data_IF_151670669654
#
_entry.id   IF_151670669654
#
_cell.length_a   1.000
_cell.length_b   1.000
_cell.length_c   1.000
_cell.angle_alpha   90.00
_cell.angle_beta   90.00
_cell.angle_gamma   90.00
#
_symmetry.space_group_name_H-M   'P 1'
#
loop_
_entity.id
_entity.type
_entity.pdbx_description
1 polymer ?
#
# COMPACT_ATOMS: atom_id res chain seq x y z
N UNK A 1 -5.76 40.24 -24.70
CA UNK A 1 -5.20 39.00 -23.70
C UNK A 1 -5.46 37.93 -23.32
N UNK A 2 -4.65 36.83 -24.61
CA UNK A 2 -5.21 35.87 -24.68
C UNK A 2 -4.92 34.69 -23.10
N UNK A 3 -5.52 34.66 -21.94
CA UNK A 3 -5.77 33.75 -21.11
C UNK A 3 -5.27 32.44 -21.88
N UNK A 4 -4.23 31.58 -21.78
CA UNK A 4 -3.82 30.09 -22.53
C UNK A 4 -4.73 29.41 -21.25
N UNK A 5 -5.71 28.45 -21.80
CA UNK A 5 -6.51 27.76 -21.44
C UNK A 5 -5.69 26.49 -21.10
N UNK A 6 -4.76 26.56 -22.03
CA UNK A 6 -3.47 25.52 -21.94
C UNK A 6 -2.57 25.66 -20.98
N UNK A 7 -2.74 26.48 -20.08
CA UNK A 7 -1.72 27.21 -18.77
C UNK A 7 -2.70 26.96 -17.15
N UNK A 8 -4.10 26.72 -17.98
CA UNK A 8 -4.97 26.31 -16.69
C UNK A 8 -5.21 24.83 -16.29
N UNK A 9 -4.83 24.14 -17.94
CA UNK A 9 -5.16 22.84 -17.93
C UNK A 9 -3.82 22.16 -17.11
N UNK A 10 -2.60 22.85 -17.56
CA UNK A 10 -1.50 21.89 -16.66
C UNK A 10 -1.57 22.34 -15.23
N UNK A 11 -1.70 23.33 -15.29
CA UNK A 11 -1.60 23.80 -13.84
C UNK A 11 -2.95 22.63 -12.53
N UNK A 12 -3.98 22.18 -13.33
CA UNK A 12 -4.87 21.72 -13.00
C UNK A 12 -4.34 20.26 -12.84
N UNK A 13 -3.63 19.27 -14.11
CA UNK A 13 -2.94 18.49 -14.19
C UNK A 13 -1.93 18.04 -12.90
N UNK A 14 -0.84 18.96 -12.87
CA UNK A 14 -0.32 19.02 -11.90
C UNK A 14 -0.50 19.27 -10.37
N UNK A 15 -1.39 19.98 -9.76
CA UNK A 15 -2.24 20.04 -8.25
C UNK A 15 -3.25 18.02 -8.49
N UNK A 16 -3.34 17.70 -9.55
CA UNK A 16 -3.83 16.71 -9.14
C UNK A 16 -3.21 15.64 -9.20
N UNK A 17 -2.11 15.35 -10.16
CA UNK A 17 -0.58 14.76 -9.72
C UNK A 17 -0.53 14.69 -8.35
N UNK A 18 -0.01 15.58 -7.62
CA UNK A 18 0.19 16.39 -5.94
C UNK A 18 -1.13 15.73 -5.25
N UNK A 19 -2.05 15.43 -5.52
CA UNK A 19 -2.73 15.38 -4.73
C UNK A 19 -3.41 13.60 -4.74
N UNK A 20 -3.07 13.00 -5.86
CA UNK A 20 -2.68 11.43 -6.37
C UNK A 20 -1.33 10.70 -4.81
N UNK A 21 -0.45 11.77 -5.28
CA UNK A 21 0.72 11.37 -4.41
C UNK A 21 0.70 11.55 -3.38
N UNK A 22 -0.15 12.66 -2.66
CA UNK A 22 -0.50 12.88 -1.09
C UNK A 22 -1.13 11.87 -0.25
N UNK A 23 -1.95 11.33 -1.53
CA UNK A 23 -3.07 10.27 -1.09
C UNK A 23 -2.15 8.94 -0.79
N UNK A 24 -1.92 8.85 -1.61
CA UNK A 24 -1.40 7.42 -1.28
C UNK A 24 0.03 7.46 -0.22
N UNK A 25 0.68 8.19 -0.74
CA UNK A 25 1.77 9.02 0.74
C UNK A 25 1.18 8.90 2.12
N UNK A 26 -0.04 8.95 2.19
CA UNK A 26 -0.72 9.05 3.43
C UNK A 26 -1.29 7.56 4.06
N UNK A 27 -1.96 6.55 2.64
CA UNK A 27 -2.39 5.18 3.15
C UNK A 27 -0.64 4.27 3.70
N UNK A 28 0.40 4.86 2.76
CA UNK A 28 1.89 4.18 3.09
C UNK A 28 2.40 4.74 4.72
N UNK A 29 2.30 5.80 5.22
CA UNK A 29 2.34 6.20 6.40
C UNK A 29 1.67 5.87 7.51
N UNK A 30 0.56 5.28 7.17
CA UNK A 30 -0.88 4.35 8.00
C UNK A 30 0.07 3.22 8.42
N UNK A 31 0.32 2.64 7.38
CA UNK A 31 0.57 1.09 7.41
C UNK A 31 1.81 0.74 7.53
N UNK A 32 2.93 1.62 7.39
CA UNK A 32 4.32 1.67 6.99
C UNK A 32 4.75 0.83 8.51
N UNK A 33 4.39 0.81 9.56
CA UNK A 33 4.88 0.31 11.20
C UNK A 33 4.64 -1.42 10.94
N UNK A 34 2.91 -1.13 10.42
CA UNK A 34 2.27 -2.83 10.64
C UNK A 34 3.41 -3.34 9.50
N UNK A 35 2.90 -2.99 8.18
CA UNK A 35 3.97 -3.83 7.02
C UNK A 35 5.35 -4.48 7.49
N UNK A 36 5.98 -3.29 8.07
CA UNK A 36 7.45 -3.71 8.52
C UNK A 36 7.81 -5.10 9.85
N UNK A 37 6.46 -4.68 10.21
CA UNK A 37 6.38 -5.91 11.84
C UNK A 37 5.82 -7.26 11.04
N UNK A 38 4.89 -7.16 9.86
CA UNK A 38 4.62 -8.26 9.74
C UNK A 38 5.41 -8.51 8.25
N UNK A 39 6.00 -8.07 7.77
CA UNK A 39 6.97 -8.41 6.66
C UNK A 39 8.85 -9.93 7.16
N UNK A 40 8.68 -8.71 8.99
CA UNK A 40 10.14 -9.23 10.15
C UNK A 40 9.33 -10.92 10.51
N UNK A 41 7.71 -10.58 10.52
CA UNK A 41 7.17 -11.85 11.19
C UNK A 41 7.32 -13.05 10.32
N UNK A 42 7.09 -12.40 9.04
CA UNK A 42 6.42 -13.61 8.11
C UNK A 42 7.78 -14.19 7.37
N UNK A 43 9.25 -13.62 7.40
CA UNK A 43 10.54 -13.94 7.30
C UNK A 43 10.46 -14.92 8.65
N UNK A 44 10.26 -14.93 9.79
CA UNK A 44 10.43 -15.69 11.29
C UNK A 44 9.65 -17.05 10.71
N UNK A 45 8.19 -16.90 10.68
CA UNK A 45 7.77 -17.74 10.49
C UNK A 45 8.08 -18.79 9.06
N UNK A 46 9.18 -18.26 7.70
CA UNK A 46 9.45 -18.89 6.91
C UNK A 46 10.75 -19.32 7.27
N UNK A 47 11.29 -18.85 8.25
CA UNK A 47 12.54 -19.66 8.93
C UNK A 47 12.45 -21.03 9.47
N UNK A 48 11.10 -20.50 10.88
CA UNK A 48 11.20 -21.66 11.49
C UNK A 48 10.63 -22.94 10.70
N UNK A 49 9.46 -22.56 9.61
CA UNK A 49 9.33 -23.58 8.63
C UNK A 49 10.24 -24.49 7.82
N UNK A 50 11.30 -23.77 7.78
CA UNK A 50 12.61 -24.17 6.56
C UNK A 50 13.37 -25.16 8.04
N UNK A 51 13.06 -25.41 9.38
CA UNK A 51 13.68 -25.69 10.43
C UNK A 51 14.47 -25.00 11.15
N UNK A 52 14.82 -23.84 11.25
CA UNK A 52 15.49 -22.87 11.66
C UNK A 52 14.55 -22.73 13.09
N UNK A 53 15.75 -22.55 14.19
CA UNK A 53 15.15 -21.99 15.87
C UNK A 53 13.86 -21.03 15.26
N UNK A 54 13.24 -20.91 16.65
CA UNK A 54 12.12 -20.05 16.35
C UNK A 54 12.61 -18.90 17.68
N UNK A 55 12.83 -17.35 17.51
CA UNK A 55 13.43 -16.50 18.42
C UNK A 55 11.74 -16.73 19.22
N UNK A 56 12.58 -16.03 21.00
CA UNK A 56 11.94 -16.62 21.87
C UNK A 56 10.59 -15.59 21.72
N UNK A 57 10.62 -14.24 21.41
CA UNK A 57 9.28 -13.60 21.06
C UNK A 57 8.38 -14.07 20.39
N UNK A 58 8.68 -14.87 19.48
CA UNK A 58 7.56 -15.82 18.14
C UNK A 58 7.01 -17.20 18.94
N UNK A 59 7.85 -17.98 19.70
CA UNK A 59 7.70 -18.49 20.30
C UNK A 59 6.43 -18.47 21.77
N UNK A 60 7.24 -17.35 22.29
CA UNK A 60 6.03 -16.70 23.44
C UNK A 60 4.98 -16.70 23.37
N UNK A 61 4.42 -15.69 21.55
CA UNK A 61 3.20 -15.64 21.00
C UNK A 61 2.47 -16.70 20.54
N UNK A 62 3.02 -17.69 20.53
CA UNK A 62 3.10 -18.89 20.29
C UNK A 62 1.90 -19.94 21.58
N UNK A 63 2.68 -19.88 22.54
CA UNK A 63 2.62 -19.89 23.78
C UNK A 63 1.22 -18.73 24.19
N UNK A 64 0.85 -17.89 24.47
CA UNK A 64 -0.23 -16.76 25.09
C UNK A 64 -1.14 -17.02 23.42
N UNK A 65 -0.93 -18.30 22.52
CA UNK A 65 -2.48 -18.68 21.69
C UNK A 65 -2.57 -20.24 21.74
N UNK A 66 -1.85 -20.53 22.78
CA UNK A 66 -2.84 -21.73 22.90
C UNK A 66 -1.98 -22.84 21.55
N UNK A 67 -0.94 -22.88 20.96
CA UNK A 67 -0.89 -23.12 19.72
C UNK A 67 1.14 -23.43 19.70
N UNK A 68 1.11 -24.61 18.58
CA UNK A 68 2.79 -25.11 18.29
C UNK A 68 3.09 -23.59 17.40
N UNK A 69 4.64 -23.34 17.64
CA UNK A 69 5.27 -22.55 16.85
C UNK A 69 5.13 -23.04 15.16
N UNK A 70 4.96 -24.36 14.94
CA UNK A 70 4.57 -24.51 13.56
C UNK A 70 2.84 -24.18 12.69
N UNK A 71 2.22 -24.16 14.21
CA UNK A 71 1.22 -23.72 13.55
C UNK A 71 1.04 -22.18 13.62
N UNK A 72 1.60 -20.98 14.47
CA UNK A 72 1.80 -19.85 14.23
C UNK A 72 2.59 -19.56 12.80
N UNK A 73 3.42 -20.42 12.90
CA UNK A 73 4.17 -20.01 11.42
C UNK A 73 3.25 -19.83 10.16
N UNK A 74 2.44 -21.02 10.16
CA UNK A 74 1.19 -21.13 8.92
C UNK A 74 0.03 -20.11 9.33
N UNK A 75 -0.47 -19.80 10.23
CA UNK A 75 -1.14 -18.56 10.14
C UNK A 75 -0.65 -17.49 9.69
N UNK A 76 0.36 -17.20 10.08
CA UNK A 76 1.21 -16.00 9.68
C UNK A 76 2.13 -15.70 8.16
N UNK A 77 2.16 -16.86 7.98
CA UNK A 77 2.02 -17.27 6.30
C UNK A 77 0.84 -17.17 5.37
N UNK A 78 -0.50 -17.58 6.14
CA UNK A 78 -1.82 -17.83 5.49
C UNK A 78 -2.15 -15.84 5.08
N UNK A 79 -1.62 -15.23 5.68
CA UNK A 79 -2.16 -13.88 5.46
C UNK A 79 -1.70 -13.24 4.37
N UNK A 80 -1.96 -12.15 4.00
CA UNK A 80 -1.75 -11.65 2.58
C UNK A 80 -0.29 -11.17 3.19
N UNK A 81 0.37 -11.15 1.91
CA UNK A 81 1.70 -10.27 2.10
C UNK A 81 1.64 -8.94 2.29
N UNK A 82 2.55 -8.70 3.31
CA UNK A 82 2.25 -7.07 3.10
C UNK A 82 2.88 -6.09 2.15
N UNK A 83 4.18 -6.51 1.35
CA UNK A 83 4.58 -6.31 -0.23
C UNK A 83 3.89 -6.83 -0.93
N UNK A 84 2.83 -7.16 -1.29
CA UNK A 84 2.21 -7.79 -2.50
C UNK A 84 0.97 -6.53 -2.12
N UNK A 85 0.22 -6.53 -1.03
CA UNK A 85 -0.56 -5.35 -0.62
C UNK A 85 0.28 -3.55 -0.80
N UNK A 86 1.70 -3.48 -0.86
CA UNK A 86 2.28 -2.29 -1.49
C UNK A 86 2.42 -2.32 -2.92
N UNK A 87 2.92 -3.33 -3.36
CA UNK A 87 2.63 -3.59 -4.86
C UNK A 87 1.43 -3.18 -5.78
N UNK A 88 0.27 -3.49 -4.72
CA UNK A 88 -1.18 -3.59 -4.93
C UNK A 88 -1.37 -1.87 -5.47
N UNK A 89 -1.06 -1.00 -4.11
CA UNK A 89 -1.05 0.25 -3.90
C UNK A 89 -0.56 1.12 -4.77
N UNK A 90 0.69 0.45 -5.19
CA UNK A 90 1.41 1.37 -6.25
C UNK A 90 0.86 1.21 -7.48
N UNK A 91 0.50 0.49 -8.20
CA UNK A 91 0.07 -0.50 -8.97
C UNK A 91 -1.31 0.81 -9.22
N UNK A 92 -2.08 1.00 -8.55
CA UNK A 92 -3.34 1.46 -8.42
C UNK A 92 -2.93 3.64 -7.92
N UNK A 93 -1.87 3.65 -7.51
CA UNK A 93 -0.96 5.25 -7.27
C UNK A 93 -0.87 5.43 -9.38
N UNK A 94 -0.19 4.47 -10.18
CA UNK A 94 -0.02 4.60 -11.19
C UNK A 94 -1.35 4.60 -12.06
N UNK A 95 -2.13 3.81 -12.17
CA UNK A 95 -3.37 3.75 -12.41
C UNK A 95 -4.02 5.40 -12.69
N UNK A 96 -4.39 5.59 -11.10
CA UNK A 96 -4.68 7.03 -10.92
C UNK A 96 -4.10 8.14 -11.65
N UNK A 97 -2.56 8.40 -11.45
CA UNK A 97 -1.83 9.61 -12.30
C UNK A 97 -1.78 9.23 -13.79
N UNK A 98 -2.17 7.83 -14.08
CA UNK A 98 -2.39 7.78 -15.90
C UNK A 98 -4.17 8.34 -16.64
N UNK A 99 -4.97 8.22 -15.39
CA UNK A 99 -6.18 8.54 -15.07
C UNK A 99 -6.05 9.92 -15.74
N UNK A 100 -5.09 10.77 -14.79
CA UNK A 100 -5.43 12.22 -14.69
C UNK A 100 -4.36 12.67 -15.91
N UNK A 101 -3.17 12.47 -16.15
CA UNK A 101 -2.62 12.35 -17.46
C UNK A 101 -3.39 12.20 -19.07
N UNK A 102 -4.21 10.91 -19.01
CA UNK A 102 -4.95 11.23 -19.97
C UNK A 102 -6.77 12.26 -20.39
N UNK A 103 -6.44 12.67 -19.28
CA UNK A 103 -7.43 13.54 -18.78
C UNK A 103 -7.35 14.96 -19.78
N UNK A 104 -8.45 15.48 -20.43
CA UNK A 104 -8.99 16.25 -21.55
C UNK A 104 -9.92 17.69 -21.04
N UNK A 105 -10.24 17.32 -19.94
CA UNK A 105 -11.18 18.24 -19.40
C UNK A 105 -11.09 18.45 -18.11
N UNK A 106 -11.70 19.29 -17.10
CA UNK A 106 -11.49 19.73 -15.98
C UNK A 106 -12.53 18.50 -15.16
N UNK A 107 -13.41 18.46 -15.86
CA UNK A 107 -14.67 17.19 -15.45
C UNK A 107 -13.56 15.92 -15.26
N UNK A 108 -12.95 15.63 -15.71
CA UNK A 108 -12.39 13.95 -16.26
C UNK A 108 -11.47 14.29 -14.74
N UNK A 109 -10.42 15.10 -14.82
CA UNK A 109 -9.85 15.44 -13.39
C UNK A 109 -10.44 15.05 -12.35
N UNK A 110 -11.39 15.79 -12.27
CA UNK A 110 -12.21 15.94 -11.17
C UNK A 110 -12.90 14.31 -10.73
N UNK A 111 -13.39 13.66 -11.91
CA UNK A 111 -13.75 12.17 -11.39
C UNK A 111 -12.50 11.11 -11.41
N UNK A 112 -11.64 11.41 -11.98
CA UNK A 112 -10.13 10.62 -11.56
C UNK A 112 -9.99 10.90 -10.04
N UNK A 113 -10.05 12.00 -9.62
CA UNK A 113 -9.87 12.38 -8.49
C UNK A 113 -10.83 11.47 -7.28
N UNK A 114 -11.91 11.77 -7.77
CA UNK A 114 -13.22 10.93 -6.99
C UNK A 114 -13.20 9.76 -7.30
N UNK A 115 -12.45 9.15 -7.54
CA UNK A 115 -12.45 8.03 -7.29
C UNK A 115 -11.28 7.39 -6.55
N UNK A 116 -10.26 8.21 -6.16
CA UNK A 116 -9.49 8.17 -4.92
C UNK A 116 -10.04 7.86 -3.44
N UNK A 117 -11.00 8.62 -3.59
CA UNK A 117 -11.69 8.01 -1.78
C UNK A 117 -12.99 7.06 -1.96
N UNK A 118 -13.65 6.75 -3.09
CA UNK A 118 -14.69 5.72 -3.61
C UNK A 118 -14.09 4.63 -3.52
N UNK A 119 -12.65 4.13 -3.22
CA UNK A 119 -12.04 2.77 -3.17
C UNK A 119 -11.47 2.53 -1.69
#
# INVERSE_FOLDING_TARGET
MKISLSSSMSTRIDNARDAVNVHFANISAQSASIDAVHTRKREIAAQVKAGEPAPDAFSQEAELRDITVAELSDIVLAKPCPIAAADARELERQRSLLAVEAAKTPAEIDAALSALTSA
#
